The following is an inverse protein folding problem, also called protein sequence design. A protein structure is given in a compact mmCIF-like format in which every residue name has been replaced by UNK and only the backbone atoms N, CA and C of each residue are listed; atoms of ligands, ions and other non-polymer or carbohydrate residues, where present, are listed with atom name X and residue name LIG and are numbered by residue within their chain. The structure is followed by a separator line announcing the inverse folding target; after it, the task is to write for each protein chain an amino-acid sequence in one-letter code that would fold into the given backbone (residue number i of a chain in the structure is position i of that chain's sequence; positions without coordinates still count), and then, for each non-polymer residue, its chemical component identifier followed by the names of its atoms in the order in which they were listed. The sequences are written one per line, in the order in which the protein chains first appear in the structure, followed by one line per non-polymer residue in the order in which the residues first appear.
data_IF_279287783176
#
_entry.id   IF_279287783176
#
_cell.length_a   1.000
_cell.length_b   1.000
_cell.length_c   1.000
_cell.angle_alpha   90.00
_cell.angle_beta   90.00
_cell.angle_gamma   90.00
#
_symmetry.space_group_name_H-M   'P 1'
#
loop_
_entity.id
_entity.type
_entity.pdbx_description
1 polymer ?
#
# COMPACT_ATOMS: atom_id res chain seq x y z
N UNK A 1 24.47 -3.35 10.84
CA UNK A 1 22.44 -2.65 10.33
C UNK A 1 22.73 -3.66 9.09
N UNK A 2 21.59 -3.86 8.62
CA UNK A 2 21.19 -4.79 7.58
C UNK A 2 21.35 -3.41 6.95
N UNK A 3 21.89 -3.55 5.55
CA UNK A 3 21.29 -2.17 4.54
C UNK A 3 20.32 -2.84 3.30
N UNK A 4 19.31 -3.60 4.08
CA UNK A 4 18.37 -4.31 3.24
C UNK A 4 17.44 -3.48 2.53
N UNK A 5 17.26 -2.10 3.27
CA UNK A 5 16.48 -0.79 2.91
C UNK A 5 17.45 -0.53 1.71
N UNK A 6 18.42 -0.33 1.26
CA UNK A 6 19.31 0.40 0.65
C UNK A 6 18.85 -0.98 -0.72
N UNK A 7 19.12 -2.33 -0.85
CA UNK A 7 19.28 -3.38 -1.44
C UNK A 7 17.85 -3.63 -1.96
N UNK A 8 16.54 -3.34 -0.95
CA UNK A 8 15.26 -3.38 -1.87
C UNK A 8 14.49 -2.37 -1.24
N UNK A 9 14.56 -0.86 -2.27
CA UNK A 9 14.36 0.44 -1.62
C UNK A 9 12.98 0.38 -2.35
N UNK A 10 11.98 0.07 -3.18
CA UNK A 10 11.16 -0.60 -3.74
C UNK A 10 9.90 -1.33 -2.62
N UNK A 11 10.78 -2.71 -2.71
CA UNK A 11 9.83 -3.30 -1.26
C UNK A 11 9.64 -2.64 -0.20
N UNK A 12 10.84 -2.07 0.04
CA UNK A 12 10.61 -1.44 2.10
C UNK A 12 9.86 -0.17 1.76
N UNK A 13 9.87 0.52 0.52
CA UNK A 13 8.88 1.75 0.52
C UNK A 13 7.11 1.49 0.39
N UNK A 14 7.11 0.21 0.15
CA UNK A 14 5.78 -0.57 -0.07
C UNK A 14 5.45 -1.29 1.16
N UNK A 15 6.45 -1.69 1.96
CA UNK A 15 5.91 -1.99 2.90
C UNK A 15 5.93 -1.15 4.52
N UNK A 16 6.58 0.49 4.54
CA UNK A 16 6.66 1.48 4.97
C UNK A 16 5.47 2.04 4.72
N UNK A 17 4.60 2.01 3.74
CA UNK A 17 3.40 2.96 3.36
C UNK A 17 2.10 2.13 4.14
N UNK A 18 2.56 0.22 3.37
CA UNK A 18 1.36 -0.43 4.57
C UNK A 18 1.25 -0.17 5.82
N UNK A 19 2.57 -0.29 6.64
CA UNK A 19 2.69 0.05 8.20
C UNK A 19 2.31 1.44 8.61
N UNK A 20 2.49 2.71 7.62
CA UNK A 20 1.63 3.95 7.87
C UNK A 20 0.55 3.81 7.72
N UNK A 21 0.02 3.09 7.53
CA UNK A 21 -1.37 3.18 6.44
C UNK A 21 -2.80 2.20 7.30
N UNK A 22 -2.12 0.96 6.98
CA UNK A 22 -2.34 -0.29 7.65
C UNK A 22 -1.39 -1.38 8.62
N UNK A 23 -1.26 -0.07 9.57
CA UNK A 23 -0.71 -0.46 10.52
C UNK A 23 -1.10 -2.21 11.34
N UNK A 24 -2.02 -2.78 11.06
CA UNK A 24 -2.98 -3.92 12.19
C UNK A 24 -2.88 -4.94 11.17
N UNK A 25 -2.62 -4.88 9.53
CA UNK A 25 -2.61 -5.61 8.22
C UNK A 25 -0.91 -5.93 8.35
N UNK A 26 -0.46 -4.87 8.32
CA UNK A 26 1.36 -5.20 8.88
C UNK A 26 1.42 -5.99 9.60
N UNK A 27 1.23 -5.97 10.61
CA UNK A 27 1.70 -6.70 12.14
C UNK A 27 1.14 -8.06 11.39
N UNK A 28 -0.03 -8.37 11.15
CA UNK A 28 0.14 -9.69 10.70
C UNK A 28 0.40 -10.44 9.93
N UNK A 29 0.58 -9.63 8.43
CA UNK A 29 1.71 -9.97 7.40
C UNK A 29 2.93 -10.27 8.13
N UNK A 30 3.69 -9.11 8.94
CA UNK A 30 4.91 -9.41 9.50
C UNK A 30 5.02 -11.16 10.10
N UNK A 31 3.77 -10.92 11.44
CA UNK A 31 3.69 -12.36 12.13
C UNK A 31 3.65 -13.62 11.07
N UNK A 32 2.98 -13.69 9.91
CA UNK A 32 3.29 -14.73 8.75
C UNK A 32 4.73 -14.75 8.21
N UNK A 33 5.19 -13.77 8.43
CA UNK A 33 6.86 -13.98 7.29
C UNK A 33 7.64 -14.35 8.34
N UNK A 34 7.41 -13.90 9.84
CA UNK A 34 8.30 -14.38 11.02
C UNK A 34 8.33 -15.83 11.23
N UNK A 35 6.96 -16.33 10.85
CA UNK A 35 6.22 -17.73 11.23
C UNK A 35 7.14 -18.26 10.08
N UNK A 36 7.43 -17.71 8.51
CA UNK A 36 7.67 -18.89 7.45
C UNK A 36 9.16 -18.97 7.55
N UNK A 37 9.97 -17.96 8.17
CA UNK A 37 11.95 -17.75 8.66
C UNK A 37 11.66 -19.06 9.81
N UNK A 38 12.68 -20.01 9.76
CA UNK A 38 12.16 -21.20 10.51
C UNK A 38 13.70 -20.41 11.38
N UNK A 39 13.84 -20.91 12.61
CA UNK A 39 15.05 -20.86 13.45
C UNK A 39 16.26 -21.49 12.53
N UNK A 40 16.52 -22.26 12.14
CA UNK A 40 17.78 -22.72 11.34
C UNK A 40 18.11 -22.32 10.88
N UNK A 41 17.60 -21.41 9.67
CA UNK A 41 18.12 -19.97 8.78
C UNK A 41 18.61 -19.30 9.43
N UNK A 42 17.71 -18.73 10.62
CA UNK A 42 18.38 -17.96 11.20
C UNK A 42 19.21 -17.97 12.15
N UNK A 43 19.58 -19.13 12.47
CA UNK A 43 21.11 -19.43 12.99
C UNK A 43 21.97 -19.58 12.02
N UNK A 44 21.47 -20.13 10.83
CA UNK A 44 22.70 -20.31 9.94
C UNK A 44 23.34 -18.82 9.38
N UNK A 45 21.98 -18.13 9.48
CA UNK A 45 22.62 -16.35 9.05
C UNK A 45 23.26 -15.85 10.08
N UNK A 46 22.70 -15.73 11.36
CA UNK A 46 23.97 -15.37 12.38
C UNK A 46 25.27 -15.99 12.76
N UNK A 47 25.29 -17.02 12.12
CA UNK A 47 26.63 -17.79 11.86
C UNK A 47 27.73 -16.91 10.63
N UNK A 48 26.82 -16.53 9.53
CA UNK A 48 27.73 -15.61 8.64
C UNK A 48 27.77 -14.54 9.09
N UNK A 49 27.04 -13.97 9.78
CA UNK A 49 27.08 -12.81 10.22
C UNK A 49 28.40 -11.94 11.24
N UNK A 50 29.13 -13.00 11.36
CA UNK A 50 30.41 -13.57 12.39
C UNK A 50 31.65 -12.72 11.30
N UNK A 51 31.55 -12.83 9.86
CA UNK A 51 32.43 -12.52 8.89
C UNK A 51 31.61 -11.99 7.86
N UNK A 52 32.59 -11.62 6.62
CA UNK A 52 32.52 -10.77 6.15
C UNK A 52 32.79 -11.76 4.45
N UNK A 53 31.74 -12.16 3.66
CA UNK A 53 30.62 -11.48 3.59
C UNK A 53 29.12 -11.82 4.82
N UNK A 54 28.57 -11.00 5.51
CA UNK A 54 27.59 -11.05 6.16
C UNK A 54 26.22 -11.93 5.19
N UNK A 55 25.35 -12.67 5.93
CA UNK A 55 24.70 -13.20 5.75
C UNK A 55 23.25 -13.16 4.17
N UNK A 56 23.32 -11.89 4.51
CA UNK A 56 22.58 -11.21 3.20
C UNK A 56 23.54 -11.37 2.29
N UNK A 57 24.64 -10.61 2.47
CA UNK A 57 25.98 -10.52 1.11
C UNK A 57 26.10 -11.65 0.38
N UNK A 58 26.02 -12.83 1.66
CA UNK A 58 26.46 -14.14 0.88
C UNK A 58 24.79 -14.95 0.28
N UNK A 59 23.94 -14.63 0.11
CA UNK A 59 22.74 -14.65 -0.13
C UNK A 59 22.90 -14.33 -1.53
N UNK A 60 22.94 -12.92 -1.72
CA UNK A 60 22.55 -12.22 -2.45
C UNK A 60 23.59 -12.72 -3.80
N UNK A 61 24.50 -13.03 -3.30
CA UNK A 61 25.95 -13.45 -4.48
C UNK A 61 25.27 -14.91 -4.53
N UNK A 62 25.06 -15.65 -3.70
CA UNK A 62 24.56 -16.48 -4.25
C UNK A 62 23.07 -16.88 -5.39
N UNK A 63 22.50 -15.87 -5.27
CA UNK A 63 21.44 -15.67 -5.99
C UNK A 63 21.45 -15.02 -7.31
N UNK A 64 22.80 -14.28 -7.04
CA UNK A 64 23.74 -13.31 -8.71
C UNK A 64 24.88 -13.85 -8.94
N UNK A 65 25.18 -14.48 -8.64
CA UNK A 65 26.11 -15.13 -9.41
C UNK A 65 26.42 -16.64 -9.33
N UNK A 66 26.00 -17.31 -8.67
CA UNK A 66 26.25 -18.73 -8.50
C UNK A 66 24.81 -19.66 -9.35
N UNK A 67 23.85 -19.11 -8.78
CA UNK A 67 22.18 -19.65 -9.56
C UNK A 67 22.15 -19.72 -10.57
N UNK A 68 22.42 -18.61 -11.65
CA UNK A 68 22.57 -18.21 -12.89
C UNK A 68 23.56 -19.53 -13.95
N UNK A 69 24.56 -19.69 -13.09
CA UNK A 69 25.78 -20.82 -13.58
C UNK A 69 25.32 -22.12 -13.40
N UNK A 70 25.10 -22.22 -12.20
CA UNK A 70 24.14 -23.42 -12.02
C UNK A 70 22.80 -23.89 -12.92
N UNK A 71 21.93 -23.10 -12.72
CA UNK A 71 21.31 -23.38 -14.13
C UNK A 71 21.83 -23.30 -15.56
N UNK A 72 22.93 -22.43 -16.31
CA UNK A 72 23.47 -22.90 -17.57
C UNK A 72 23.82 -24.21 -17.44
N UNK A 73 24.67 -24.88 -16.64
CA UNK A 73 25.40 -26.04 -16.58
C UNK A 73 24.08 -27.56 -16.49
N UNK A 74 23.19 -26.89 -15.95
CA UNK A 74 21.78 -28.07 -15.81
C UNK A 74 20.95 -27.84 -16.62
N UNK A 75 20.76 -26.62 -17.42
CA UNK A 75 20.09 -27.09 -19.13
C UNK A 75 20.98 -27.24 -20.34
N UNK A 76 22.52 -27.57 -19.85
CA UNK A 76 23.65 -27.98 -21.05
C UNK A 76 22.81 -29.44 -21.75
N UNK A 77 22.63 -30.12 -20.98
CA UNK A 77 22.43 -31.54 -21.15
C UNK A 77 20.88 -31.02 -22.23
N UNK A 78 20.35 -30.78 -22.26
CA UNK A 78 18.57 -30.13 -22.85
C UNK A 78 19.24 -29.63 -24.43
N UNK A 79 20.52 -28.98 -24.48
CA UNK A 79 20.64 -28.02 -25.84
C UNK A 79 21.32 -29.32 -27.00
N UNK A 80 20.02 -29.59 -28.31
CA UNK A 80 20.36 -30.16 -28.84
C UNK A 80 21.43 -29.62 -29.56
N UNK A 81 22.10 -28.37 -29.76
CA UNK A 81 22.83 -28.41 -30.26
C UNK A 81 24.47 -28.58 -29.69
N UNK A 82 24.38 -28.41 -28.34
CA UNK A 82 26.10 -29.18 -27.94
C UNK A 82 26.12 -30.84 -28.02
N UNK A 83 24.30 -31.33 -27.87
CA UNK A 83 24.16 -32.79 -28.21
C UNK A 83 24.91 -33.16 -29.55
N UNK A 84 24.61 -32.21 -30.74
CA UNK A 84 24.78 -32.59 -31.96
C UNK A 84 26.84 -32.39 -31.87
N UNK A 85 26.89 -31.13 -31.54
CA UNK A 85 28.42 -30.92 -32.03
C UNK A 85 29.08 -32.21 -31.09
N UNK A 86 28.78 -32.31 -30.02
CA UNK A 86 29.44 -33.68 -28.90
C UNK A 86 29.35 -34.77 -29.66
N UNK A 87 28.63 -35.32 -30.05
CA UNK A 87 27.51 -36.26 -30.81
C UNK A 87 28.75 -36.92 -31.86
N UNK A 88 28.90 -35.45 -33.19
CA UNK A 88 29.58 -35.70 -34.30
C UNK A 88 30.99 -35.49 -34.35
N UNK A 89 32.13 -34.87 -32.52
CA UNK A 89 33.23 -34.51 -32.73
C UNK A 89 33.83 -36.45 -31.96
N UNK A 90 32.58 -36.61 -30.89
CA UNK A 90 33.30 -38.16 -30.13
C UNK A 90 33.06 -39.35 -30.64
N UNK A 91 31.94 -39.32 -32.16
CA UNK A 91 31.80 -40.27 -32.72
C UNK A 91 30.40 -41.05 -31.90
N UNK A 92 29.52 -40.66 -31.19
CA UNK A 92 28.73 -40.92 -30.10
C UNK A 92 27.20 -40.87 -30.62
N UNK A 93 26.50 -42.00 -29.82
CA UNK A 93 25.10 -41.30 -30.62
C UNK A 93 24.43 -40.14 -29.50
N UNK A 94 23.50 -39.79 -30.20
CA UNK A 94 22.81 -38.63 -29.76
C UNK A 94 21.84 -39.03 -27.81
N UNK A 95 21.90 -40.00 -27.96
CA UNK A 95 21.12 -40.54 -26.63
C UNK A 95 22.47 -41.16 -25.83
N UNK A 96 23.46 -41.53 -26.01
CA UNK A 96 24.60 -41.26 -25.75
C UNK A 96 25.54 -40.39 -24.75
N UNK A 97 25.38 -39.55 -25.65
CA UNK A 97 26.08 -38.15 -25.80
C UNK A 97 25.20 -37.38 -24.36
N UNK A 98 24.04 -37.02 -24.74
CA UNK A 98 22.81 -36.56 -23.82
C UNK A 98 23.51 -37.47 -22.01
N UNK A 99 23.57 -38.75 -21.90
CA UNK A 99 23.85 -39.20 -21.15
C UNK A 99 25.13 -39.11 -20.03
N UNK A 100 26.11 -38.80 -21.26
CA UNK A 100 27.34 -38.11 -20.87
C UNK A 100 27.36 -36.97 -20.64
N UNK A 101 26.56 -36.22 -21.02
CA UNK A 101 26.41 -34.53 -20.69
C UNK A 101 25.56 -34.36 -19.07
N UNK A 102 24.63 -35.07 -19.00
CA UNK A 102 24.15 -35.50 -17.50
C UNK A 102 25.31 -36.25 -16.30
N UNK A 103 26.19 -36.52 -16.77
CA UNK A 103 26.91 -37.05 -15.75
C UNK A 103 27.94 -35.91 -15.40
N UNK A 104 28.27 -35.23 -16.95
CA UNK A 104 29.13 -34.10 -16.66
C UNK A 104 28.54 -32.92 -15.89
N UNK A 105 27.37 -32.65 -16.28
CA UNK A 105 26.79 -31.43 -15.30
C UNK A 105 26.35 -31.58 -13.99
N UNK A 106 26.34 -32.96 -13.58
CA UNK A 106 26.64 -33.21 -12.05
C UNK A 106 27.64 -32.69 -11.42
N UNK A 107 28.79 -33.14 -11.82
CA UNK A 107 29.86 -33.46 -11.12
C UNK A 107 30.58 -31.84 -11.67
N UNK A 108 29.85 -30.84 -12.60
CA UNK A 108 30.05 -29.61 -13.06
C UNK A 108 29.68 -28.50 -11.78
N UNK A 109 28.51 -29.03 -11.66
CA UNK A 109 27.30 -28.67 -10.30
C UNK A 109 28.16 -28.81 -8.99
N UNK A 110 28.80 -29.82 -8.62
CA UNK A 110 29.44 -30.03 -7.69
C UNK A 110 30.60 -29.19 -7.47
N UNK A 111 31.67 -29.19 -8.47
CA UNK A 111 32.58 -28.17 -8.45
C UNK A 111 32.51 -26.62 -8.70
N UNK A 112 31.47 -26.26 -9.34
CA UNK A 112 30.74 -24.90 -8.76
C UNK A 112 30.56 -24.71 -7.85
N UNK A 113 29.73 -25.57 -7.00
CA UNK A 113 29.21 -25.32 -5.48
C UNK A 113 30.29 -25.03 -4.76
N UNK A 114 31.17 -25.69 -4.98
CA UNK A 114 32.51 -26.16 -4.00
C UNK A 114 33.68 -24.32 -4.06
N UNK A 115 33.60 -24.11 -5.94
CA UNK A 115 34.30 -23.04 -5.99
C UNK A 115 33.47 -21.21 -5.27
N UNK A 116 32.89 -21.92 -5.28
CA UNK A 116 31.59 -20.47 -4.86
C UNK A 116 31.84 -20.49 -3.17
N UNK A 117 31.63 -21.19 -2.99
CA UNK A 117 31.70 -21.44 -0.46
C UNK A 117 33.51 -21.28 -0.84
N UNK A 118 34.27 -21.62 -1.46
CA UNK A 118 35.55 -21.41 -1.25
C UNK A 118 36.16 -19.72 -1.63
N UNK A 119 35.24 -19.46 -2.47
CA UNK A 119 35.52 -17.90 -2.92
C UNK A 119 35.24 -16.57 -1.96
N UNK A 120 33.98 -17.16 -0.68
CA UNK A 120 32.98 -16.52 -0.25
C UNK A 120 33.90 -16.83 1.14
N UNK A 121 34.55 -17.96 1.49
CA UNK A 121 35.09 -18.25 2.82
C UNK A 121 35.81 -19.50 2.68
N UNK A 122 37.33 -19.03 3.08
CA UNK A 122 38.73 -19.80 2.85
C UNK A 122 38.42 -21.06 3.79
N UNK A 123 39.71 -21.95 3.51
CA UNK A 123 39.41 -23.15 4.18
C UNK A 123 40.11 -22.80 5.50
N UNK A 124 40.45 -21.91 6.06
CA UNK A 124 41.02 -21.70 7.49
C UNK A 124 40.14 -21.27 8.03
N UNK A 125 38.77 -20.68 7.57
CA UNK A 125 37.60 -20.55 8.27
C UNK A 125 36.79 -21.65 8.37
N UNK A 126 37.22 -22.65 8.70
CA UNK A 126 36.86 -24.14 8.34
C UNK A 126 34.96 -24.37 8.91
N UNK A 127 34.69 -23.52 9.93
CA UNK A 127 33.34 -23.73 10.29
C UNK A 127 32.08 -22.66 9.65
N UNK A 128 33.12 -21.56 8.94
CA UNK A 128 31.78 -20.76 7.72
C UNK A 128 32.27 -21.47 6.34
N UNK A 129 32.78 -22.28 6.25
CA UNK A 129 32.99 -22.58 4.66
C UNK A 129 32.39 -24.19 4.34
N UNK A 130 32.62 -24.90 5.83
CA UNK A 130 31.21 -25.70 6.20
C UNK A 130 29.78 -25.70 5.77
N UNK A 131 29.20 -24.58 6.41
CA UNK A 131 28.07 -24.03 6.29
C UNK A 131 27.88 -23.50 5.16
N UNK A 132 28.78 -22.98 4.39
CA UNK A 132 28.20 -22.32 2.97
C UNK A 132 28.04 -23.42 2.53
N UNK A 133 28.95 -24.54 1.97
CA UNK A 133 29.07 -25.70 1.30
C UNK A 133 27.26 -26.62 1.67
N UNK A 134 27.04 -26.34 3.12
CA UNK A 134 26.04 -27.23 3.72
C UNK A 134 24.44 -26.74 3.27
N UNK A 135 24.86 -25.10 2.93
CA UNK A 135 24.15 -24.47 2.15
C UNK A 135 23.57 -24.50 0.56
N UNK A 136 25.31 -24.39 -0.36
CA UNK A 136 24.79 -24.65 -1.53
C UNK A 136 24.77 -25.99 -2.31
N UNK A 137 25.10 -26.85 -1.25
CA UNK A 137 24.55 -28.08 -1.66
C UNK A 137 23.04 -28.53 -1.64
N UNK A 138 22.19 -27.83 -1.37
CA UNK A 138 20.79 -27.90 -1.00
C UNK A 138 20.46 -28.22 -2.56
N UNK A 139 19.39 -28.54 -3.20
CA UNK A 139 18.81 -28.05 -4.16
C UNK A 139 18.72 -26.82 -4.36
N UNK A 140 18.89 -25.88 -5.59
CA UNK A 140 18.36 -24.46 -6.23
C UNK A 140 17.57 -23.98 -5.83
N UNK A 141 16.28 -24.94 -6.25
CA UNK A 141 15.04 -24.21 -5.64
C UNK A 141 14.88 -23.91 -3.99
N UNK A 142 15.20 -24.81 -3.12
CA UNK A 142 15.53 -24.42 -1.61
C UNK A 142 16.16 -23.56 -1.63
N UNK A 143 17.46 -23.39 -2.25
CA UNK A 143 17.94 -22.32 -1.59
C UNK A 143 17.33 -20.82 -2.01
N UNK A 144 17.13 -20.68 -3.14
CA UNK A 144 16.06 -19.69 -3.15
C UNK A 144 14.80 -19.08 -2.71
N UNK A 145 13.93 -20.25 -2.04
CA UNK A 145 13.18 -20.26 -1.18
C UNK A 145 13.48 -19.83 -0.15
N UNK A 146 14.83 -20.11 0.45
CA UNK A 146 15.64 -19.80 1.99
C UNK A 146 15.63 -17.93 1.44
N UNK A 147 16.39 -18.01 0.55
CA UNK A 147 16.99 -16.19 0.78
C UNK A 147 15.93 -15.37 0.16
N UNK A 148 15.07 -15.98 -0.30
CA UNK A 148 13.51 -14.95 -0.29
C UNK A 148 12.59 -14.56 1.30
N UNK A 149 12.57 -15.92 1.46
CA UNK A 149 12.15 -16.10 3.15
C UNK A 149 13.29 -15.32 3.74
N UNK A 150 14.30 -15.20 3.43
CA UNK A 150 15.38 -14.54 4.80
C UNK A 150 15.08 -12.70 4.42
N UNK A 151 15.14 -12.81 3.46
CA UNK A 151 14.74 -11.28 2.64
C UNK A 151 13.92 -10.58 2.97
N UNK A 152 12.81 -11.39 3.34
CA UNK A 152 11.44 -10.87 3.28
C UNK A 152 11.50 -10.99 5.15
N UNK A 153 12.03 -11.62 5.90
CA UNK A 153 12.17 -11.41 6.75
C UNK A 153 13.13 -10.57 8.07
N UNK A 154 14.15 -10.24 6.73
CA UNK A 154 14.67 -8.86 7.17
C UNK A 154 13.82 -7.11 6.82
N UNK A 155 13.30 -7.64 5.69
CA UNK A 155 12.74 -6.47 4.78
C UNK A 155 11.23 -6.05 6.55
N UNK A 156 10.45 -6.73 6.67
CA UNK A 156 9.48 -7.10 7.77
C UNK A 156 9.92 -6.80 9.08
N UNK A 157 11.29 -6.84 9.37
CA UNK A 157 11.99 -6.68 10.42
C UNK A 157 12.45 -4.76 10.48
N UNK A 158 13.33 -4.74 9.91
CA UNK A 158 13.72 -3.16 10.07
C UNK A 158 12.47 -2.15 9.53
N UNK A 159 11.27 -2.13 8.66
CA UNK A 159 10.03 -1.66 8.56
C UNK A 159 9.59 -1.69 10.56
N UNK A 160 9.51 -3.24 10.97
CA UNK A 160 8.67 -2.86 12.49
C UNK A 160 9.64 -2.27 13.19
N UNK A 161 10.93 -1.98 13.03
CA UNK A 161 12.13 -1.71 14.00
C UNK A 161 12.01 0.01 13.84
N UNK A 162 11.32 0.43 12.70
CA UNK A 162 11.77 2.27 12.05
C UNK A 162 9.90 2.97 13.08
N UNK A 163 9.23 1.70 13.26
CA UNK A 163 7.73 1.77 13.49
C UNK A 163 7.76 1.76 14.92
N UNK A 164 8.77 1.35 15.57
CA UNK A 164 8.44 0.63 17.00
C UNK A 164 7.61 -0.18 17.17
N UNK A 165 7.50 -1.19 16.32
CA UNK A 165 6.22 -1.90 16.31
C UNK A 165 6.82 -3.27 16.73
N UNK A 166 6.37 -3.92 18.12
CA UNK A 166 6.44 -5.05 18.11
C UNK A 166 5.65 -6.01 17.59
N UNK A 167 6.61 -6.99 17.00
CA UNK A 167 5.68 -7.95 15.83
C UNK A 167 5.89 -9.80 17.20
N UNK A 168 5.12 -10.31 17.42
CA UNK A 168 5.07 -11.69 17.90
C UNK A 168 5.92 -12.44 16.67
N UNK A 169 6.89 -12.70 17.36
CA UNK A 169 7.38 -13.94 16.51
C UNK A 169 7.32 -14.99 17.26
N UNK A 170 6.38 -16.20 16.05
CA UNK A 170 6.74 -17.41 16.27
C UNK A 170 7.48 -18.18 16.73
N UNK A 171 8.03 -18.60 15.74
CA UNK A 171 9.99 -19.15 16.33
C UNK A 171 10.59 -18.00 17.00
N UNK A 172 10.08 -17.62 18.19
CA UNK A 172 10.29 -16.79 19.01
C UNK A 172 10.49 -17.98 20.28
N UNK A 173 11.80 -18.14 21.42
CA UNK A 173 11.87 -18.79 22.53
C UNK A 173 9.71 -18.15 23.45
N UNK A 174 9.51 -19.20 23.91
CA UNK A 174 7.96 -19.21 24.90
C UNK A 174 8.11 -17.64 25.77
N UNK A 175 9.41 -17.45 26.41
CA UNK A 175 9.14 -16.35 27.51
C UNK A 175 9.14 -15.44 26.37
N UNK A 176 10.00 -15.09 25.24
CA UNK A 176 10.30 -13.84 24.92
C UNK A 176 8.91 -13.63 23.71
N UNK A 177 8.25 -15.00 23.17
CA UNK A 177 6.75 -15.02 22.22
C UNK A 177 5.63 -13.95 23.63
N UNK A 178 6.02 -14.68 25.13
CA UNK A 178 5.09 -14.14 25.88
C UNK A 178 5.01 -12.63 26.06
N UNK A 179 6.06 -12.02 26.07
CA UNK A 179 6.57 -10.64 26.58
C UNK A 179 6.28 -9.94 24.91
N UNK A 180 6.43 -10.36 24.01
CA UNK A 180 5.92 -9.94 22.46
C UNK A 180 4.55 -9.63 22.21
N UNK A 181 3.68 -10.81 22.91
CA UNK A 181 2.25 -10.59 23.06
C UNK A 181 1.81 -9.91 23.98
N UNK A 182 2.25 -9.60 25.11
CA UNK A 182 1.33 -8.35 25.69
C UNK A 182 1.98 -7.23 25.70
N UNK A 183 3.26 -6.82 24.87
CA UNK A 183 3.62 -5.67 24.46
C UNK A 183 2.59 -5.27 22.91
N UNK A 184 2.58 -6.35 22.08
CA UNK A 184 1.93 -5.84 20.97
C UNK A 184 0.36 -5.81 21.01
N UNK A 185 -0.26 -6.50 22.20
CA UNK A 185 -1.99 -6.16 22.46
C UNK A 185 -2.07 -4.79 23.24
N UNK A 186 -0.71 -4.73 24.29
CA UNK A 186 -0.94 -3.33 24.81
C UNK A 186 -0.83 -1.93 23.53
N UNK A 187 0.33 -2.18 22.46
CA UNK A 187 0.62 -1.17 21.42
C UNK A 187 -0.94 -1.35 20.83
N UNK A 188 -1.52 -2.52 20.39
CA UNK A 188 -2.66 -2.47 19.54
C UNK A 188 -3.91 -1.48 20.09
N UNK A 189 -4.44 -2.08 21.88
CA UNK A 189 -5.22 -1.48 22.50
C UNK A 189 -5.09 0.37 22.65
N UNK A 190 -3.81 0.45 22.52
CA UNK A 190 -3.59 2.23 22.83
C UNK A 190 -4.14 2.69 21.36
N UNK A 191 -3.46 2.15 20.19
CA UNK A 191 -3.40 2.55 18.87
C UNK A 191 -5.71 3.09 18.72
N UNK A 192 -5.79 1.76 18.51
CA UNK A 192 -7.61 1.78 18.68
C UNK A 192 -8.33 2.47 19.58
N UNK A 193 -7.54 2.91 20.86
CA UNK A 193 -8.31 3.38 21.53
C UNK A 193 -8.21 4.74 21.48
N UNK A 194 -7.17 5.03 21.08
CA UNK A 194 -6.61 7.06 20.38
C UNK A 194 -7.74 6.95 19.15
N UNK A 195 -7.31 6.33 17.96
CA UNK A 195 -7.90 6.60 16.84
C UNK A 195 -9.53 6.56 17.40
N UNK A 196 -10.14 5.40 18.22
CA UNK A 196 -11.76 5.41 18.43
C UNK A 196 -12.17 7.06 19.38
N UNK A 197 -11.08 7.39 20.10
CA UNK A 197 -11.85 8.58 20.57
C UNK A 197 -11.76 9.68 19.73
N UNK A 198 -10.72 9.52 18.42
CA UNK A 198 -10.54 10.50 17.66
C UNK A 198 -11.53 10.43 16.45
N UNK A 199 -11.95 9.61 16.21
CA UNK A 199 -13.01 8.97 15.20
C UNK A 199 -14.26 9.82 16.29
N UNK A 200 -14.84 9.39 17.82
CA UNK A 200 -15.65 10.26 17.95
C UNK A 200 -15.75 11.92 18.35
N UNK A 201 -14.52 12.41 18.26
CA UNK A 201 -14.28 13.50 18.48
C UNK A 201 -14.48 14.09 16.84
N UNK A 202 -14.41 13.46 15.67
CA UNK A 202 -14.51 14.16 14.21
C UNK A 202 -16.74 13.61 14.13
N UNK A 203 -17.14 12.73 14.58
CA UNK A 203 -18.48 12.34 14.49
C UNK A 203 -19.07 13.64 15.26
N UNK A 204 -18.65 14.04 16.55
CA UNK A 204 -19.30 14.83 16.84
C UNK A 204 -18.84 16.61 16.36
N UNK A 205 -17.75 16.72 15.64
CA UNK A 205 -17.43 17.62 15.12
C UNK A 205 -17.87 17.98 13.61
N UNK A 206 -18.58 16.87 13.05
CA UNK A 206 -19.46 16.71 12.00
C UNK A 206 -20.70 17.23 12.23
N UNK A 207 -21.65 16.57 13.22
CA UNK A 207 -22.89 16.88 13.63
C UNK A 207 -22.89 18.27 13.87
N UNK A 208 -21.69 18.96 14.25
CA UNK A 208 -22.13 20.40 14.64
C UNK A 208 -21.91 21.19 13.45
N UNK A 209 -21.14 20.73 12.20
CA UNK A 209 -21.04 21.32 11.08
C UNK A 209 -22.11 21.18 10.24
N UNK A 210 -22.83 20.28 10.38
CA UNK A 210 -23.64 19.65 9.28
C UNK A 210 -25.04 20.50 10.31
N UNK A 211 -25.26 20.98 11.25
CA UNK A 211 -26.15 21.50 12.05
C UNK A 211 -26.33 22.90 12.11
N UNK A 212 -25.18 23.59 11.57
CA UNK A 212 -24.73 24.58 11.46
C UNK A 212 -25.33 25.74 10.17
N UNK A 213 -25.90 26.58 10.58
CA UNK A 213 -26.31 27.49 8.84
C UNK A 213 -27.68 26.50 8.61
N UNK A 214 -28.15 26.26 9.43
CA UNK A 214 -29.98 25.34 9.34
C UNK A 214 -29.49 23.83 8.76
N UNK A 215 -28.63 23.28 8.73
CA UNK A 215 -28.30 22.40 8.02
C UNK A 215 -27.84 22.46 6.13
N UNK A 216 -27.52 23.66 6.19
CA UNK A 216 -26.87 23.99 4.63
C UNK A 216 -25.91 23.45 4.45
N UNK A 217 -24.50 22.85 5.30
CA UNK A 217 -23.95 22.10 4.60
C UNK A 217 -24.01 20.72 4.74
N UNK A 218 -24.73 20.17 4.92
CA UNK A 218 -24.94 18.75 5.43
C UNK A 218 -25.78 18.35 4.22
N UNK A 219 -26.87 19.29 3.22
CA UNK A 219 -27.60 19.34 2.62
C UNK A 219 -26.74 19.58 0.77
N UNK A 220 -25.62 20.74 1.18
CA UNK A 220 -24.86 21.33 -0.23
C UNK A 220 -24.07 19.82 -0.25
N UNK A 221 -23.56 18.87 0.66
CA UNK A 221 -22.80 17.65 1.20
C UNK A 221 -23.33 16.61 0.25
N UNK A 222 -24.57 16.68 0.70
CA UNK A 222 -25.47 14.96 0.69
C UNK A 222 -25.59 14.97 -0.85
N UNK A 223 -26.38 16.24 -1.04
CA UNK A 223 -26.87 16.78 -2.72
C UNK A 223 -25.86 16.80 -3.74
N UNK A 224 -24.12 16.61 -3.28
CA UNK A 224 -23.16 16.57 -4.18
C UNK A 224 -22.99 18.09 -4.39
N UNK A 225 -23.42 19.03 -4.15
CA UNK A 225 -23.46 20.30 -4.75
C UNK A 225 -22.06 21.21 -4.84
N UNK A 226 -21.99 21.45 -6.04
CA UNK A 226 -20.86 22.26 -5.54
C UNK A 226 -20.85 23.73 -5.59
N UNK A 227 -20.33 24.12 -4.33
CA UNK A 227 -20.68 25.42 -3.78
C UNK A 227 -19.81 26.38 -4.26
N UNK A 228 -18.72 26.37 -4.73
CA UNK A 228 -18.07 27.37 -5.54
C UNK A 228 -18.54 27.90 -6.85
N UNK A 229 -19.65 27.00 -7.52
CA UNK A 229 -20.48 27.12 -9.02
C UNK A 229 -21.42 27.62 -8.39
N UNK A 230 -21.92 27.59 -7.40
CA UNK A 230 -23.09 28.56 -6.80
C UNK A 230 -23.04 29.70 -6.58
N UNK A 231 -21.80 29.63 -5.70
CA UNK A 231 -21.23 31.47 -5.30
C UNK A 231 -21.15 32.01 -6.44
N UNK A 232 -20.61 31.59 -7.93
CA UNK A 232 -20.09 32.28 -9.29
C UNK A 232 -21.69 32.40 -10.13
N UNK A 233 -22.53 31.75 -10.13
CA UNK A 233 -23.77 31.53 -10.42
C UNK A 233 -24.89 33.28 -9.87
N UNK A 234 -24.35 32.91 -8.33
CA UNK A 234 -24.66 34.17 -7.61
C UNK A 234 -23.66 35.74 -7.71
N UNK A 235 -22.74 35.58 -7.92
CA UNK A 235 -21.95 37.03 -8.32
C UNK A 235 -22.80 37.08 -9.84
N UNK A 236 -22.63 36.23 -10.94
CA UNK A 236 -23.27 36.25 -12.08
C UNK A 236 -25.13 37.25 -12.16
N UNK A 237 -25.97 37.17 -11.05
CA UNK A 237 -26.67 37.09 -10.49
C UNK A 237 -26.96 38.46 -9.70
N UNK A 238 -26.15 38.99 -9.13
CA UNK A 238 -26.01 40.18 -8.68
C UNK A 238 -25.48 41.20 -9.55
N UNK A 239 -24.49 40.69 -10.54
CA UNK A 239 -24.13 41.52 -11.48
C UNK A 239 -24.77 42.34 -12.47
N UNK A 240 -26.16 40.68 -12.85
CA UNK A 240 -27.11 41.24 -13.51
C UNK A 240 -28.25 41.96 -13.08
N UNK A 241 -28.90 42.11 -12.14
CA UNK A 241 -29.41 42.79 -11.23
C UNK A 241 -28.61 44.33 -10.88
N UNK A 242 -27.84 44.35 -10.95
CA UNK A 242 -27.38 45.74 -11.08
C UNK A 242 -27.51 46.58 -12.53
N UNK A 243 -27.34 45.79 -13.52
CA UNK A 243 -27.69 46.68 -14.79
C UNK A 243 -29.19 46.56 -15.06
N UNK A 244 -29.93 46.27 -13.99
CA UNK A 244 -31.37 46.61 -14.15
C UNK A 244 -31.72 47.91 -13.61
N UNK A 245 -32.78 48.51 -14.39
CA UNK A 245 -33.06 50.00 -13.50
C UNK A 245 -33.63 49.47 -12.30
N UNK A 246 -33.73 50.95 -11.45
CA UNK A 246 -33.89 50.81 -9.84
C UNK A 246 -35.79 50.09 -9.60
N UNK A 247 -36.54 50.28 -10.74
CA UNK A 247 -37.71 49.85 -10.34
C UNK A 247 -37.94 47.99 -11.35
N UNK A 248 -37.14 47.91 -12.43
CA UNK A 248 -37.25 46.77 -12.69
C UNK A 248 -36.44 45.40 -11.89
N UNK A 249 -34.96 45.97 -10.78
CA UNK A 249 -34.84 45.47 -9.79
C UNK A 249 -35.09 45.25 -8.54
N UNK A 250 -36.43 46.13 -8.33
CA UNK A 250 -37.28 45.89 -7.14
C UNK A 250 -38.38 45.14 -7.21
N UNK A 251 -38.49 44.54 -8.25
CA UNK A 251 -39.52 44.07 -8.75
C UNK A 251 -39.24 42.08 -8.37
N UNK A 252 -40.33 41.82 -8.18
CA UNK A 252 -39.94 40.19 -7.20
C UNK A 252 -40.03 39.10 -8.85
N UNK A 253 -41.27 39.33 -9.39
CA UNK A 253 -40.90 38.32 -10.55
C UNK A 253 -39.77 38.72 -11.32
N UNK A 254 -39.28 39.92 -11.74
CA UNK A 254 -37.96 40.07 -12.49
C UNK A 254 -36.66 39.36 -11.72
N UNK A 255 -36.47 39.50 -10.73
CA UNK A 255 -35.71 38.86 -9.44
C UNK A 255 -35.54 37.16 -9.63
N UNK A 256 -37.20 36.62 -9.64
CA UNK A 256 -36.66 35.51 -9.46
C UNK A 256 -36.58 34.40 -11.21
N UNK A 257 -37.05 35.37 -12.32
CA UNK A 257 -36.56 35.25 -13.64
C UNK A 257 -35.76 35.22 -13.85
N UNK A 258 -34.77 36.25 -13.17
CA UNK A 258 -33.28 36.28 -13.48
C UNK A 258 -32.83 35.43 -12.56
N UNK A 259 -32.96 34.86 -11.31
CA UNK A 259 -32.15 33.58 -10.67
C UNK A 259 -32.64 32.37 -11.41
N UNK A 260 -33.96 31.97 -12.01
CA UNK A 260 -34.18 30.81 -12.60
C UNK A 260 -33.00 30.79 -13.85
N UNK A 261 -33.20 31.81 -14.63
CA UNK A 261 -32.31 31.93 -15.64
C UNK A 261 -30.53 31.39 -15.10
N UNK A 262 -29.95 31.84 -14.26
CA UNK A 262 -28.59 32.01 -13.51
C UNK A 262 -28.34 30.58 -12.58
N UNK A 263 -29.34 29.71 -12.46
CA UNK A 263 -29.61 28.82 -11.70
C UNK A 263 -29.74 27.24 -12.70
N UNK A 264 -30.68 27.42 -14.00
CA UNK A 264 -30.47 26.36 -15.13
C UNK A 264 -29.64 25.27 -14.87
N UNK A 265 -28.45 25.90 -15.17
CA UNK A 265 -27.29 24.57 -15.26
C UNK A 265 -27.10 23.94 -14.19
N UNK A 266 -27.16 24.66 -12.80
CA UNK A 266 -26.66 23.88 -11.72
C UNK A 266 -28.64 23.09 -11.66
N UNK A 267 -29.10 23.27 -11.93
CA UNK A 267 -30.44 22.31 -11.68
C UNK A 267 -30.42 21.23 -12.81
N UNK A 268 -29.89 21.80 -14.11
CA UNK A 268 -29.80 20.71 -15.27
C UNK A 268 -28.62 19.74 -14.88
N UNK A 269 -27.27 20.02 -14.63
CA UNK A 269 -26.75 18.92 -13.82
C UNK A 269 -27.07 18.02 -12.78
N UNK A 270 -27.46 18.68 -11.89
CA UNK A 270 -28.28 18.07 -10.72
C UNK A 270 -29.15 16.97 -10.90
N UNK A 271 -30.00 17.35 -11.44
CA UNK A 271 -31.31 16.46 -12.15
C UNK A 271 -30.55 15.46 -12.90
N UNK A 272 -29.77 15.40 -13.65
CA UNK A 272 -28.57 14.73 -14.50
C UNK A 272 -28.26 13.43 -13.48
N UNK A 273 -27.53 13.85 -12.33
CA UNK A 273 -27.03 13.06 -11.46
C UNK A 273 -27.86 12.04 -10.45
N UNK A 274 -28.99 12.96 -10.32
CA UNK A 274 -29.89 11.83 -9.51
C UNK A 274 -30.13 10.49 -9.52
N UNK A 275 -30.07 9.10 -9.70
CA UNK A 275 -30.35 8.02 -9.89
C UNK A 275 -31.96 7.66 -8.97
N UNK A 276 -32.97 7.08 -10.66
CA UNK A 276 -34.29 6.69 -10.09
C UNK A 276 -34.93 7.44 -10.69
N UNK A 277 -35.04 8.93 -10.58
CA UNK A 277 -36.29 9.36 -11.67
C UNK A 277 -36.87 8.58 -12.49
N UNK A 278 -38.02 7.83 -11.97
CA UNK A 278 -38.45 6.90 -13.03
C UNK A 278 -39.96 8.03 -13.29
N UNK A 279 -40.16 8.97 -12.37
CA UNK A 279 -41.71 9.51 -12.81
C UNK A 279 -41.88 11.50 -12.52
N UNK A 280 -42.51 11.85 -13.14
CA UNK A 280 -42.36 13.51 -12.89
C UNK A 280 -42.64 13.79 -11.33
N UNK A 281 -43.36 12.73 -10.53
CA UNK A 281 -43.14 13.61 -9.20
C UNK A 281 -42.26 13.47 -8.43
N UNK A 282 -41.09 12.87 -9.41
CA UNK A 282 -40.27 12.37 -8.22
C UNK A 282 -39.18 13.40 -8.95
N UNK A 283 -38.64 13.67 -10.35
CA UNK A 283 -38.34 14.78 -10.71
C UNK A 283 -38.81 16.19 -9.85
N UNK A 284 -39.88 16.81 -10.33
CA UNK A 284 -40.26 17.52 -9.16
C UNK A 284 -40.09 17.67 -7.81
N UNK A 285 -40.25 16.81 -7.17
CA UNK A 285 -39.02 16.49 -5.91
C UNK A 285 -37.67 16.87 -5.61
N UNK A 286 -37.43 16.40 -6.54
CA UNK A 286 -35.68 16.59 -7.03
C UNK A 286 -35.20 18.27 -6.72
N UNK A 287 -36.37 18.81 -8.26
CA UNK A 287 -36.57 19.81 -8.15
C UNK A 287 -36.36 21.21 -6.91
N UNK A 288 -37.17 20.93 -6.58
CA UNK A 288 -37.68 21.42 -5.27
C UNK A 288 -36.54 21.45 -3.96
N UNK A 289 -36.03 20.23 -3.83
CA UNK A 289 -34.63 19.91 -2.55
C UNK A 289 -33.43 21.09 -3.78
N UNK A 290 -32.85 20.70 -5.07
CA UNK A 290 -32.38 21.79 -5.02
C UNK A 290 -32.44 23.31 -5.07
N UNK A 291 -33.46 23.69 -5.61
CA UNK A 291 -34.25 25.31 -5.63
C UNK A 291 -33.85 25.85 -3.62
N UNK A 292 -34.53 24.83 -2.84
CA UNK A 292 -34.47 25.17 -1.54
C UNK A 292 -32.85 25.36 -1.35
N UNK A 293 -31.97 24.57 -1.69
CA UNK A 293 -30.24 24.30 -1.40
C UNK A 293 -29.96 26.18 -1.76
N UNK A 294 -30.16 26.15 -3.04
CA UNK A 294 -29.69 26.88 -4.13
C UNK A 294 -30.05 28.90 -3.34
N UNK A 295 -31.28 28.70 -3.22
CA UNK A 295 -31.65 29.93 -2.62
C UNK A 295 -31.61 30.27 -1.08
N UNK A 296 -31.56 29.12 -0.27
CA UNK A 296 -30.66 28.78 1.08
C UNK A 296 -28.98 29.90 0.61
N UNK A 297 -28.72 29.36 -0.07
CA UNK A 297 -27.08 30.01 -0.35
C UNK A 297 -27.21 31.75 -1.14
N UNK A 298 -28.28 31.41 -2.22
CA UNK A 298 -28.69 33.52 -2.18
C UNK A 298 -28.79 34.17 -1.24
N UNK A 299 -29.31 33.63 -0.45
CA UNK A 299 -30.20 34.69 0.79
C UNK A 299 -28.77 34.39 2.06
N UNK A 300 -27.64 34.16 1.62
CA UNK A 300 -26.53 34.31 2.47
C UNK A 300 -26.08 35.35 2.65
N UNK A 301 -25.47 36.16 3.91
CA UNK A 301 -24.46 37.30 3.93
C UNK A 301 -23.14 37.38 3.57
N UNK A 302 -22.29 38.07 2.84
CA UNK A 302 -21.20 38.21 2.80
C UNK A 302 -19.94 37.14 3.86
N UNK A 303 -20.45 37.34 5.52
CA UNK A 303 -19.75 37.09 6.30
C UNK A 303 -20.02 34.93 6.23
N UNK A 304 -21.61 35.11 6.55
CA UNK A 304 -22.05 33.75 6.44
C UNK A 304 -21.39 32.50 5.35
N UNK A 305 -21.32 33.30 4.09
CA UNK A 305 -20.75 32.52 2.70
C UNK A 305 -18.92 32.12 2.99
N UNK A 306 -18.49 32.85 3.63
CA UNK A 306 -17.14 33.21 3.96
C UNK A 306 -16.75 31.21 4.94
N UNK A 307 -17.98 31.59 6.02
CA UNK A 307 -18.53 30.67 6.98
C UNK A 307 -18.78 29.32 6.54
N UNK A 308 -19.50 29.09 5.51
CA UNK A 308 -19.90 28.10 4.82
C UNK A 308 -18.58 27.54 4.70
N UNK A 309 -18.08 28.20 3.48
CA UNK A 309 -16.75 27.79 2.52
C UNK A 309 -15.78 27.57 3.87
N UNK A 310 -15.58 27.72 4.65
CA UNK A 310 -14.45 27.20 5.80
C UNK A 310 -14.82 26.21 6.16
N UNK A 311 -16.15 26.23 6.90
CA UNK A 311 -16.90 24.57 7.47
C UNK A 311 -16.91 23.38 6.10
N UNK A 312 -17.18 23.70 4.64
CA UNK A 312 -17.17 22.78 4.04
C UNK A 312 -15.83 22.14 3.79
N UNK A 313 -14.57 23.16 3.98
CA UNK A 313 -13.18 22.45 3.85
C UNK A 313 -13.14 22.02 5.15
N UNK A 314 -13.10 21.93 6.16
CA UNK A 314 -12.99 21.65 7.68
C UNK A 314 -14.21 20.26 7.54
N UNK A 315 -14.69 20.06 6.98
CA UNK A 315 -16.17 18.86 6.74
C UNK A 315 -15.05 17.81 5.76
N UNK A 316 -14.75 18.37 4.72
CA UNK A 316 -13.87 17.29 4.00
C UNK A 316 -12.85 16.73 4.60
N UNK A 317 -11.55 17.81 5.41
CA UNK A 317 -10.55 16.99 6.35
C UNK A 317 -10.51 16.24 7.33
N UNK A 318 -12.16 16.64 7.55
CA UNK A 318 -12.67 15.19 9.02
C UNK A 318 -13.12 14.27 8.54
N UNK A 319 -13.97 14.36 6.90
CA UNK A 319 -14.39 12.70 6.35
C UNK A 319 -13.08 11.90 5.89
N UNK A 320 -12.17 12.55 5.44
CA UNK A 320 -10.76 11.92 5.16
C UNK A 320 -9.58 11.73 6.27
N UNK A 321 -9.94 12.49 7.45
CA UNK A 321 -9.43 11.66 8.62
C UNK A 321 -10.12 10.54 9.17
N UNK A 322 -11.00 10.09 9.24
CA UNK A 322 -12.23 9.77 9.55
C UNK A 322 -11.99 8.38 8.71
N UNK A 323 -11.89 8.66 7.68
CA UNK A 323 -11.41 7.29 6.41
C UNK A 323 -9.98 6.84 6.89
N UNK A 324 -8.96 7.57 6.83
CA UNK A 324 -7.80 7.11 7.43
C UNK A 324 -7.62 6.08 8.85
N UNK A 325 -8.36 6.88 9.70
CA UNK A 325 -8.46 6.30 11.38
C UNK A 325 -9.35 4.32 11.19
N UNK A 326 -10.31 4.87 10.17
CA UNK A 326 -10.96 3.34 9.94
C UNK A 326 -10.49 2.63 9.32
N UNK A 327 -9.49 2.89 8.67
CA UNK A 327 -8.48 2.00 7.68
C UNK A 327 -7.16 1.35 8.59
N UNK A 328 -6.98 2.39 9.44
CA UNK A 328 -5.72 2.02 10.27
C UNK A 328 -6.39 0.67 11.50
N UNK A 329 -7.76 0.69 11.80
CA UNK A 329 -8.19 0.23 12.67
C UNK A 329 -8.90 -0.65 12.31
N UNK A 330 -8.89 -1.04 11.04
CA UNK A 330 -9.76 -2.24 10.30
C UNK A 330 -8.80 -3.23 9.92
N UNK A 331 -9.62 -4.56 10.31
CA UNK A 331 -8.81 -5.91 9.71
C UNK A 331 -8.48 -5.70 7.98
#
# INVERSE_FOLDING_TARGET
MNDIDKVFPARYNRLLKLAEVRPLQFRQQAAAVYAACPRSLRRMARRFDRSVPMALEFFLSWRDDCLPRLRKIESAPQQKTLIKTMSDNFLTDDKQTATLLQYAAKQSQSIERARFAMQHYAEGEKKLHRLALEFVNQSAEVCSQQVEVYVDYLLYRSVAEEFGMTIRDPQARLIKRSFQSKVERHQIRRMTRQARRRLNEIDGATAEIEQAQNGLVARLFGLKIDYVSVLAARQEYEKALARLGKKSANSPAKRLALYEKKTEDLRAEYLATVPGLANLSDTQKAAKEIDGVLLAVFDLSNEQRNDIMSLLKRYRELIRERETLLTMIGD
#
